data_IF_040102073374
#
_entry.id   IF_040102073374
#
_cell.length_a   1.000
_cell.length_b   1.000
_cell.length_c   1.000
_cell.angle_alpha   90.00
_cell.angle_beta   90.00
_cell.angle_gamma   90.00
#
_symmetry.space_group_name_H-M   'P 1'
#
loop_
_entity.id
_entity.type
_entity.pdbx_description
1 polymer ?
#
# COMPACT_ATOMS: atom_id res chain seq x y z
N UNK A 1 -11.26 -46.37 5.18
CA UNK A 1 -11.68 -45.84 6.62
C UNK A 1 -10.28 -44.71 6.58
N UNK A 2 -9.21 -44.85 6.09
CA UNK A 2 -7.50 -44.14 6.23
C UNK A 2 -7.76 -42.63 5.30
N UNK A 3 -8.67 -42.97 3.75
CA UNK A 3 -8.74 -41.89 3.13
C UNK A 3 -9.87 -40.50 3.40
N UNK A 4 -10.71 -40.75 4.20
CA UNK A 4 -11.42 -39.88 4.70
C UNK A 4 -11.09 -38.78 6.29
N UNK A 5 -10.08 -39.76 6.82
CA UNK A 5 -9.70 -39.12 7.82
C UNK A 5 -8.57 -38.21 7.13
N UNK A 6 -7.94 -38.67 5.99
CA UNK A 6 -6.78 -37.27 5.73
C UNK A 6 -7.64 -36.40 5.13
N UNK A 7 -8.51 -36.47 4.73
CA UNK A 7 -9.71 -35.50 3.65
C UNK A 7 -9.94 -34.36 5.02
N UNK A 8 -10.39 -34.46 5.83
CA UNK A 8 -10.88 -33.91 7.18
C UNK A 8 -9.89 -33.40 7.88
N UNK A 9 -8.70 -33.84 7.98
CA UNK A 9 -7.73 -33.15 8.76
C UNK A 9 -7.19 -32.34 7.79
N UNK A 10 -7.13 -31.93 6.71
CA UNK A 10 -6.47 -31.51 5.34
C UNK A 10 -7.46 -29.81 5.37
N UNK A 11 -9.17 -30.48 5.62
CA UNK A 11 -9.94 -29.44 5.57
C UNK A 11 -9.58 -28.18 6.97
N UNK A 12 -9.48 -29.03 8.01
CA UNK A 12 -9.05 -28.80 9.54
C UNK A 12 -8.17 -27.74 9.50
N UNK A 13 -6.94 -28.20 9.07
CA UNK A 13 -5.71 -27.21 8.49
C UNK A 13 -5.70 -26.12 7.76
N UNK A 14 -6.24 -26.51 6.52
CA UNK A 14 -7.06 -25.33 5.68
C UNK A 14 -7.51 -24.34 6.76
N UNK A 15 -8.76 -24.46 6.87
CA UNK A 15 -9.66 -23.48 7.86
C UNK A 15 -8.73 -23.17 9.02
N UNK A 16 -7.66 -23.97 10.25
CA UNK A 16 -7.05 -23.24 11.35
C UNK A 16 -5.87 -22.28 10.13
N UNK A 17 -5.20 -23.02 9.12
CA UNK A 17 -4.78 -21.73 7.99
C UNK A 17 -5.39 -20.28 7.83
N UNK A 18 -6.40 -20.30 7.23
CA UNK A 18 -7.68 -19.79 7.20
C UNK A 18 -7.71 -18.56 8.28
N UNK A 19 -8.58 -19.19 9.39
CA UNK A 19 -8.05 -18.77 10.62
C UNK A 19 -6.92 -18.12 11.61
N UNK A 20 -5.38 -18.83 10.97
CA UNK A 20 -4.01 -17.54 11.43
C UNK A 20 -4.23 -16.94 10.51
N UNK A 21 -4.41 -16.76 9.44
CA UNK A 21 -4.75 -15.65 8.19
C UNK A 21 -5.77 -14.50 8.92
N UNK A 22 -6.45 -14.85 9.21
CA UNK A 22 -7.99 -14.21 10.29
C UNK A 22 -7.38 -13.65 11.58
N UNK A 23 -6.73 -14.00 11.90
CA UNK A 23 -6.26 -13.79 13.21
C UNK A 23 -5.24 -12.98 13.98
N UNK A 24 -4.46 -12.77 12.55
CA UNK A 24 -3.42 -11.84 12.40
C UNK A 24 -3.58 -10.59 11.60
N UNK A 25 -4.68 -10.78 11.11
CA UNK A 25 -5.73 -9.66 9.92
C UNK A 25 -5.42 -8.62 11.68
N UNK A 26 -6.30 -8.87 12.52
CA UNK A 26 -6.25 -7.98 13.61
C UNK A 26 -4.97 -7.30 14.41
N UNK A 27 -3.63 -8.04 14.50
CA UNK A 27 -2.71 -7.82 14.73
C UNK A 27 -1.93 -7.21 14.35
N UNK A 28 -2.04 -6.84 13.04
CA UNK A 28 -0.70 -6.29 12.20
C UNK A 28 -1.73 -5.09 11.13
N UNK A 29 -2.81 -5.05 11.49
CA UNK A 29 -3.71 -3.35 10.99
C UNK A 29 -2.69 -1.85 11.37
N UNK A 30 -1.66 -2.41 12.98
CA UNK A 30 -0.78 -1.10 13.24
C UNK A 30 0.47 -1.41 12.22
N UNK A 31 0.79 -2.35 11.64
CA UNK A 31 1.81 -2.58 10.82
C UNK A 31 1.78 -1.90 9.37
N UNK A 32 0.67 -1.94 8.49
CA UNK A 32 0.53 -1.53 7.33
C UNK A 32 0.16 0.21 6.57
N UNK A 33 -0.72 0.83 7.75
CA UNK A 33 0.32 2.43 8.40
C UNK A 33 -0.72 3.12 6.82
N UNK A 34 -1.46 2.36 6.33
CA UNK A 34 -2.15 3.69 5.15
C UNK A 34 -3.90 3.19 5.25
N UNK A 35 -4.38 2.81 6.21
CA UNK A 35 -6.07 3.46 5.98
C UNK A 35 -6.40 4.58 6.49
N UNK A 36 -7.43 4.93 5.85
CA UNK A 36 -7.40 6.78 5.71
C UNK A 36 -7.79 7.25 7.66
N UNK A 37 -8.09 6.10 8.41
CA UNK A 37 -7.85 6.52 10.18
C UNK A 37 -6.71 5.58 10.90
N UNK A 38 -5.48 6.07 9.41
CA UNK A 38 -3.87 5.57 9.93
C UNK A 38 -2.96 7.03 9.57
N UNK A 39 -3.36 7.98 9.16
CA UNK A 39 -3.18 9.18 8.04
C UNK A 39 -2.49 9.90 9.60
N UNK A 40 -2.71 9.60 10.91
CA UNK A 40 -1.59 10.60 11.73
C UNK A 40 -0.11 9.68 11.90
N UNK A 41 0.25 9.35 10.71
CA UNK A 41 1.62 8.26 10.70
C UNK A 41 2.14 10.05 10.29
N UNK A 42 2.69 10.85 11.80
CA UNK A 42 3.21 11.96 11.28
C UNK A 42 4.65 11.55 10.69
N UNK A 43 5.25 12.98 9.92
CA UNK A 43 5.99 13.19 8.99
C UNK A 43 7.15 12.14 9.02
N UNK A 44 8.04 11.90 10.20
CA UNK A 44 9.11 11.58 10.94
C UNK A 44 8.76 9.94 10.68
N UNK A 45 7.82 9.07 10.52
CA UNK A 45 7.70 7.97 10.34
C UNK A 45 7.46 8.04 8.76
N UNK A 46 6.59 8.98 7.94
CA UNK A 46 6.74 8.43 6.50
C UNK A 46 8.03 8.50 5.79
N UNK A 47 9.09 9.62 6.16
CA UNK A 47 10.41 10.10 5.77
C UNK A 47 11.18 8.57 6.44
N UNK A 48 11.21 8.12 7.45
CA UNK A 48 12.02 7.01 7.57
C UNK A 48 11.69 6.10 6.85
N UNK A 49 10.33 5.62 6.27
CA UNK A 49 10.09 4.82 5.45
C UNK A 49 10.40 5.12 4.48
N UNK A 50 9.94 6.12 3.81
CA UNK A 50 10.70 6.86 2.51
C UNK A 50 11.70 6.09 2.32
N UNK A 51 13.07 6.73 3.73
CA UNK A 51 14.14 6.58 3.27
C UNK A 51 14.16 4.74 3.12
N UNK A 52 14.27 4.20 3.92
CA UNK A 52 13.74 2.53 3.82
C UNK A 52 13.81 2.10 2.61
N UNK A 53 12.61 3.09 1.41
CA UNK A 53 12.60 2.26 0.29
C UNK A 53 13.60 3.03 -0.36
N UNK A 54 14.13 4.24 -0.75
CA UNK A 54 15.20 4.52 -1.15
C UNK A 54 16.35 3.54 -1.09
N UNK A 55 16.73 3.15 0.02
CA UNK A 55 17.69 2.11 0.71
C UNK A 55 17.96 0.56 -0.49
N UNK A 56 16.29 0.39 -0.24
CA UNK A 56 15.78 -0.97 -1.38
C UNK A 56 15.94 -0.35 -2.71
N UNK A 57 15.88 0.53 -3.02
CA UNK A 57 15.83 1.22 -4.33
C UNK A 57 17.45 0.99 -5.06
N UNK A 58 18.63 1.36 -3.79
CA UNK A 58 19.44 1.82 -4.29
C UNK A 58 20.19 0.04 -4.49
N UNK A 59 19.54 -0.78 -3.63
CA UNK A 59 20.33 -2.26 -3.80
C UNK A 59 19.75 -3.03 -5.00
N UNK A 60 18.81 -2.87 -5.90
CA UNK A 60 18.46 -2.64 -7.11
C UNK A 60 19.15 -2.41 -8.53
N UNK A 61 19.39 -1.08 -8.27
CA UNK A 61 19.74 -0.48 -9.03
C UNK A 61 21.15 -1.14 -9.43
N UNK A 62 22.15 -1.73 -9.38
CA UNK A 62 23.52 -2.19 -9.50
C UNK A 62 23.37 -3.79 -10.90
N UNK A 63 21.81 -4.20 -10.67
CA UNK A 63 21.10 -5.24 -11.41
C UNK A 63 20.67 -4.89 -12.35
N UNK A 64 20.16 -3.28 -12.50
CA UNK A 64 19.74 -2.53 -13.97
C UNK A 64 21.26 -2.09 -14.94
N UNK A 65 22.44 -2.25 -13.80
CA UNK A 65 23.27 -1.46 -14.92
C UNK A 65 24.16 -1.99 -16.04
N UNK A 66 23.87 -3.36 -15.94
CA UNK A 66 24.39 -4.24 -16.50
C UNK A 66 23.93 -3.69 -18.48
N UNK A 67 23.02 -3.03 -18.41
CA UNK A 67 22.38 -2.65 -19.65
C UNK A 67 22.70 -0.79 -19.92
N UNK A 68 23.55 -0.38 -20.90
CA UNK A 68 23.50 0.91 -21.11
C UNK A 68 23.88 1.65 -19.99
N UNK A 69 25.28 2.03 -20.04
CA UNK A 69 25.76 3.32 -18.54
C UNK A 69 25.26 4.33 -18.67
N UNK A 70 24.83 5.20 -20.30
CA UNK A 70 24.40 6.66 -20.44
C UNK A 70 23.45 6.73 -19.95
N UNK A 71 22.14 5.86 -20.29
CA UNK A 71 20.87 6.12 -20.32
C UNK A 71 20.08 5.76 -18.47
N UNK A 72 20.89 5.06 -17.91
CA UNK A 72 20.95 4.59 -16.87
C UNK A 72 21.28 5.66 -16.03
N UNK A 73 22.32 5.83 -15.91
CA UNK A 73 22.75 7.19 -14.59
C UNK A 73 21.87 8.37 -14.88
N UNK A 74 21.33 8.70 -15.77
CA UNK A 74 20.02 9.78 -16.44
C UNK A 74 18.91 8.86 -15.25
N UNK A 75 18.62 7.81 -15.61
CA UNK A 75 17.20 6.82 -15.03
C UNK A 75 17.25 7.33 -13.25
N UNK A 76 18.08 6.54 -13.19
CA UNK A 76 19.01 6.13 -11.50
C UNK A 76 18.30 7.67 -10.77
N UNK A 77 19.13 8.55 -11.53
CA UNK A 77 19.35 10.67 -11.00
C UNK A 77 17.79 10.86 -10.84
N UNK A 78 16.90 10.44 -12.05
CA UNK A 78 15.36 10.81 -11.84
C UNK A 78 14.61 10.07 -10.65
N UNK A 79 14.96 8.73 -10.50
CA UNK A 79 14.55 8.27 -9.46
C UNK A 79 14.75 8.16 -8.22
N UNK A 80 16.21 9.35 -7.39
CA UNK A 80 16.80 9.80 -6.72
C UNK A 80 15.79 10.94 -6.66
N UNK A 81 15.38 12.12 -7.50
CA UNK A 81 14.82 13.12 -7.92
C UNK A 81 13.45 12.84 -7.14
N UNK A 82 12.72 11.81 -7.73
CA UNK A 82 11.18 11.66 -7.49
C UNK A 82 11.32 11.33 -6.04
N UNK A 83 11.78 10.30 -5.28
CA UNK A 83 11.99 9.76 -3.87
C UNK A 83 12.38 11.36 -3.22
N UNK A 84 12.87 12.58 -3.28
CA UNK A 84 13.67 13.77 -2.66
C UNK A 84 11.94 14.43 -2.84
N UNK A 85 11.37 14.25 -4.25
CA UNK A 85 9.96 15.28 -4.15
C UNK A 85 8.84 14.54 -3.41
N UNK A 86 8.67 13.14 -3.14
CA UNK A 86 7.97 12.38 -2.30
C UNK A 86 8.41 12.70 -1.12
N UNK A 87 9.45 13.23 -0.77
CA UNK A 87 9.57 13.59 1.06
C UNK A 87 9.71 15.41 1.09
N UNK A 88 9.34 15.88 0.48
CA UNK A 88 9.06 16.88 0.30
C UNK A 88 7.68 17.23 0.09
N UNK A 89 7.06 16.66 -0.90
CA UNK A 89 5.41 16.45 -0.42
C UNK A 89 4.88 15.98 1.12
N UNK A 90 5.88 15.00 1.67
CA UNK A 90 5.62 14.82 3.00
C UNK A 90 5.64 15.86 4.03
N UNK A 91 6.63 16.26 3.72
CA UNK A 91 6.89 17.90 4.27
C UNK A 91 5.41 18.68 4.69
N UNK A 92 5.51 19.19 3.09
CA UNK A 92 4.06 20.63 2.09
C UNK A 92 3.02 19.87 3.47
N UNK A 93 2.68 18.18 3.76
CA UNK A 93 1.46 17.61 3.88
C UNK A 93 1.53 17.97 5.44
N UNK A 94 2.57 18.24 6.30
CA UNK A 94 2.61 18.38 7.77
C UNK A 94 2.38 20.14 7.89
N UNK A 95 3.07 20.46 6.69
CA UNK A 95 2.76 22.29 6.84
C UNK A 95 1.40 22.73 6.64
N UNK A 96 0.84 21.93 5.79
CA UNK A 96 -0.81 22.41 5.37
C UNK A 96 -1.62 21.94 6.17
N UNK A 97 -1.42 21.01 7.29
CA UNK A 97 -2.32 21.26 8.60
C UNK A 97 -1.59 22.51 9.52
N UNK A 98 -0.79 23.50 9.43
CA UNK A 98 -1.09 24.92 10.10
C UNK A 98 -2.15 25.49 9.68
N UNK A 99 -3.08 26.33 10.74
CA UNK A 99 -4.08 27.22 10.50
C UNK A 99 -4.34 28.01 9.34
N UNK A 100 -2.71 28.58 8.90
CA UNK A 100 -2.14 29.47 7.97
C UNK A 100 -2.56 28.84 6.69
N UNK A 101 -2.33 27.64 6.96
CA UNK A 101 -2.34 26.75 5.21
C UNK A 101 -3.42 27.12 4.47
N UNK A 102 -3.73 27.16 3.14
CA UNK A 102 -5.23 27.32 2.35
C UNK A 102 -5.19 26.19 1.79
N UNK A 103 -6.50 26.01 0.85
CA UNK A 103 -7.12 25.51 -0.11
C UNK A 103 -6.07 24.97 -1.13
N UNK A 104 -5.65 26.34 -1.55
CA UNK A 104 -4.74 26.11 -2.10
C UNK A 104 -3.47 24.98 -2.32
N UNK A 105 -2.74 25.18 -1.48
CA UNK A 105 -1.54 24.01 -1.06
C UNK A 105 -2.02 23.16 -1.15
N UNK A 106 -3.16 22.62 -0.48
CA UNK A 106 -3.45 21.40 -0.29
C UNK A 106 -4.06 20.67 -1.91
N UNK A 107 -4.45 21.66 -2.54
CA UNK A 107 -4.90 20.87 -4.28
C UNK A 107 -3.75 21.10 -4.80
N UNK A 108 -2.55 22.08 -4.60
CA UNK A 108 -1.24 21.64 -5.22
C UNK A 108 -0.56 20.43 -4.75
N UNK A 109 -0.39 19.98 -3.77
CA UNK A 109 -0.06 18.57 -3.00
C UNK A 109 -0.84 17.57 -3.86
N UNK A 110 -1.87 17.51 -3.58
CA UNK A 110 -2.44 16.51 -4.09
C UNK A 110 -2.26 16.28 -5.65
N UNK A 111 -2.20 17.50 -6.48
CA UNK A 111 -1.53 17.19 -7.87
C UNK A 111 -0.23 16.95 -8.14
N UNK A 112 1.16 17.26 -7.48
CA UNK A 112 2.37 16.86 -7.50
C UNK A 112 2.67 15.58 -6.73
N UNK A 113 1.83 14.95 -5.83
CA UNK A 113 1.50 13.58 -5.38
C UNK A 113 0.83 12.73 -6.43
N UNK A 114 -0.17 12.95 -7.17
CA UNK A 114 -0.46 12.34 -8.59
C UNK A 114 0.53 12.14 -9.52
N UNK A 115 1.19 13.53 -9.79
CA UNK A 115 2.20 12.86 -11.43
C UNK A 115 3.29 12.10 -10.47
N UNK A 116 3.82 12.06 -9.13
CA UNK A 116 4.74 11.52 -8.72
C UNK A 116 4.06 9.49 -8.62
N UNK A 117 2.79 9.46 -7.99
CA UNK A 117 2.39 8.28 -8.17
C UNK A 117 2.64 7.78 -9.71
N UNK A 118 2.33 8.58 -10.42
CA UNK A 118 2.17 7.95 -12.08
C UNK A 118 3.26 7.53 -12.42
N UNK A 119 4.16 8.13 -12.16
CA UNK A 119 6.22 8.14 -12.55
C UNK A 119 6.53 6.72 -11.70
N UNK A 120 5.74 6.28 -10.35
CA UNK A 120 6.02 5.45 -9.74
C UNK A 120 6.10 4.07 -10.09
N UNK A 121 4.24 4.14 -10.59
CA UNK A 121 3.73 3.03 -11.34
C UNK A 121 4.24 2.70 -12.67
N UNK A 122 4.76 3.98 -13.46
CA UNK A 122 4.84 3.79 -14.67
C UNK A 122 6.50 2.66 -14.92
N UNK A 123 7.67 3.03 -13.48
CA UNK A 123 8.39 2.83 -13.25
C UNK A 123 8.20 1.44 -12.79
N UNK A 124 7.64 0.99 -11.95
CA UNK A 124 7.44 -0.67 -11.65
C UNK A 124 7.09 -1.42 -12.75
N UNK A 125 6.34 -1.20 -13.65
CA UNK A 125 5.50 -1.34 -14.62
C UNK A 125 6.99 -2.01 -15.69
N UNK A 126 7.71 -0.95 -15.82
CA UNK A 126 9.07 -1.05 -16.78
C UNK A 126 9.62 -1.69 -16.23
N UNK A 127 9.81 -2.00 -15.00
CA UNK A 127 11.11 -2.59 -14.01
C UNK A 127 10.52 -4.22 -14.27
N UNK A 128 9.01 -4.89 -13.79
CA UNK A 128 8.29 -5.74 -13.74
C UNK A 128 8.82 -6.49 -14.93
N UNK A 129 8.71 -5.84 -16.41
CA UNK A 129 8.87 -6.07 -17.87
C UNK A 129 10.32 -6.50 -18.06
N UNK A 130 11.17 -5.92 -17.14
CA UNK A 130 12.79 -6.16 -17.48
C UNK A 130 13.74 -7.02 -16.72
N UNK A 131 12.89 -7.47 -15.35
CA UNK A 131 13.66 -7.71 -14.68
C UNK A 131 12.79 -8.47 -13.58
N UNK A 132 13.64 -9.42 -12.34
CA UNK A 132 12.86 -10.14 -11.36
C UNK A 132 11.75 -9.19 -10.81
N UNK A 133 10.48 -9.55 -10.57
CA UNK A 133 8.97 -9.07 -10.53
C UNK A 133 9.68 -8.55 -8.76
N UNK A 134 10.31 -8.94 -7.96
CA UNK A 134 10.73 -8.86 -6.41
C UNK A 134 11.29 -7.29 -6.43
N UNK A 135 12.11 -7.14 -7.63
CA UNK A 135 12.77 -6.02 -7.65
C UNK A 135 11.51 -4.42 -7.85
N UNK A 136 10.46 -4.63 -8.56
CA UNK A 136 9.33 -3.78 -8.08
C UNK A 136 8.97 -3.47 -7.28
N UNK A 137 9.12 -3.99 -5.48
CA UNK A 137 7.85 -4.02 -4.76
C UNK A 137 8.54 -2.58 -4.24
N UNK A 138 9.91 -1.80 -4.01
CA UNK A 138 10.33 -0.55 -3.67
C UNK A 138 9.60 0.71 -4.58
N UNK A 139 8.81 0.53 -5.54
CA UNK A 139 8.01 1.59 -6.86
C UNK A 139 6.92 1.03 -6.26
N UNK A 140 6.79 0.25 -6.22
CA UNK A 140 4.97 -0.49 -5.61
C UNK A 140 5.00 0.87 -4.52
N UNK A 141 5.66 0.67 -3.53
CA UNK A 141 5.70 0.95 -1.73
C UNK A 141 5.70 2.71 -2.03
N UNK A 142 6.85 3.21 -3.42
CA UNK A 142 6.80 4.67 -2.86
C UNK A 142 5.43 4.79 -4.44
N UNK A 143 4.82 4.32 -4.88
CA UNK A 143 3.73 4.48 -5.27
C UNK A 143 2.39 4.57 -4.50
N UNK A 144 2.53 3.34 -3.63
CA UNK A 144 1.32 3.71 -2.44
C UNK A 144 1.48 4.69 -1.38
N UNK A 145 2.60 5.24 -1.21
CA UNK A 145 2.79 6.36 -0.61
C UNK A 145 2.28 7.78 -1.18
N UNK A 146 2.95 8.34 -2.41
CA UNK A 146 2.06 8.92 -3.24
C UNK A 146 0.98 9.47 -3.40
N UNK A 147 0.03 7.73 -3.75
CA UNK A 147 -1.08 7.86 -4.23
C UNK A 147 -2.15 8.16 -2.64
N UNK A 148 -1.26 7.69 -1.90
CA UNK A 148 -2.42 8.00 -0.30
C UNK A 148 -2.10 9.32 -0.44
N UNK A 149 -1.11 10.20 -0.25
CA UNK A 149 -0.92 11.59 0.10
C UNK A 149 -1.76 12.12 -0.82
N UNK A 150 -2.01 11.77 -2.21
CA UNK A 150 -3.17 12.43 -3.08
C UNK A 150 -4.67 12.29 -2.25
N UNK A 151 -4.89 11.24 -2.09
CA UNK A 151 -5.99 10.59 -1.31
C UNK A 151 -6.47 11.70 0.21
N UNK A 152 -5.25 11.53 1.19
CA UNK A 152 -5.16 12.76 2.14
C UNK A 152 -5.52 14.45 1.75
N UNK A 153 -5.06 14.69 0.60
CA UNK A 153 -4.73 16.36 -0.05
C UNK A 153 -6.16 16.32 -0.16
N UNK A 154 -6.52 15.63 -1.31
CA UNK A 154 -7.95 15.89 -2.06
C UNK A 154 -9.15 15.81 -0.45
N UNK A 155 -8.79 15.40 0.42
CA UNK A 155 -9.85 14.98 1.71
C UNK A 155 -9.75 16.34 1.96
N UNK A 156 -8.49 17.08 2.88
CA UNK A 156 -8.29 17.81 3.00
C UNK A 156 -8.65 19.09 2.51
N UNK A 157 -8.39 19.15 1.37
CA UNK A 157 -8.68 20.27 0.20
C UNK A 157 -10.91 19.85 0.50
N UNK A 158 -11.50 19.44 1.11
CA UNK A 158 -12.98 19.24 0.42
C UNK A 158 -12.76 18.63 -0.61
N UNK A 159 -12.43 17.84 -1.54
CA UNK A 159 -12.57 17.39 -3.19
C UNK A 159 -12.99 15.97 -2.32
N UNK A 160 -14.05 15.62 -2.06
CA UNK A 160 -14.38 14.31 -1.71
C UNK A 160 -14.80 13.57 -2.96
N UNK A 161 -15.28 13.79 -3.83
CA UNK A 161 -15.57 13.02 -4.95
C UNK A 161 -14.32 12.86 -5.95
N UNK A 162 -13.51 13.50 -5.88
CA UNK A 162 -11.71 13.47 -6.38
C UNK A 162 -11.02 12.35 -5.08
N UNK A 163 -11.31 12.32 -3.87
CA UNK A 163 -10.63 11.61 -3.39
C UNK A 163 -11.11 9.82 -3.43
N UNK A 164 -12.02 9.91 -3.75
CA UNK A 164 -12.85 8.60 -3.59
C UNK A 164 -12.49 8.04 -5.31
N UNK A 165 -12.53 9.01 -6.11
CA UNK A 165 -11.70 8.45 -7.67
C UNK A 165 -10.56 7.75 -7.52
N UNK A 166 -9.86 8.93 -6.38
CA UNK A 166 -8.06 8.77 -6.54
C UNK A 166 -7.19 7.30 -5.52
N UNK A 167 -9.11 7.17 -4.07
CA UNK A 167 -8.58 6.05 -3.62
C UNK A 167 -9.33 4.47 -4.12
N UNK A 168 -9.92 5.07 -5.37
CA UNK A 168 -10.48 3.72 -5.44
C UNK A 168 -9.53 2.79 -7.06
N UNK A 169 -9.00 3.92 -7.89
CA UNK A 169 -7.69 3.88 -8.65
C UNK A 169 -6.64 3.62 -8.16
N UNK A 170 -6.45 4.28 -6.96
CA UNK A 170 -5.49 3.84 -6.28
C UNK A 170 -5.12 1.79 -5.75
N UNK A 171 -6.49 1.51 -5.04
CA UNK A 171 -6.80 -0.11 -4.85
C UNK A 171 -6.20 -0.62 -6.31
N UNK A 172 -7.25 -0.27 -6.93
CA UNK A 172 -6.83 -1.45 -8.48
C UNK A 172 -5.63 -0.95 -8.81
N UNK A 173 -4.99 -0.63 -9.08
CA UNK A 173 -3.56 -0.10 -9.64
C UNK A 173 -2.65 -1.20 -8.83
N UNK A 174 -2.56 -1.09 -7.10
CA UNK A 174 -2.02 -1.90 -6.13
C UNK A 174 -2.19 -3.06 -6.57
N UNK A 175 -3.84 -3.73 -6.56
CA UNK A 175 -3.69 -5.37 -7.23
C UNK A 175 -3.32 -5.36 -8.47
N UNK A 176 -3.17 -4.73 -9.42
CA UNK A 176 -2.60 -5.12 -10.57
C UNK A 176 -0.99 -4.93 -10.49
N UNK A 177 -0.51 -4.00 -9.95
CA UNK A 177 1.30 -4.27 -9.90
C UNK A 177 1.44 -5.30 -8.71
N UNK A 178 0.45 -6.18 -7.77
CA UNK A 178 1.21 -7.19 -7.16
C UNK A 178 0.35 -8.07 -7.78
N UNK A 179 -0.10 -8.34 -8.71
CA UNK A 179 -0.87 -9.51 -9.32
C UNK A 179 0.48 -10.76 -9.63
N UNK A 180 1.60 -10.08 -9.85
CA UNK A 180 2.49 -10.82 -10.14
C UNK A 180 3.53 -11.40 -8.82
N UNK A 181 3.08 -10.61 -7.73
CA UNK A 181 3.78 -11.59 -6.23
C UNK A 181 3.09 -11.88 -5.88
N UNK A 182 3.14 -13.09 -6.56
CA UNK A 182 2.05 -14.73 -5.65
C UNK A 182 3.04 -15.60 -5.08
N UNK A 183 2.65 -16.02 -4.02
CA UNK A 183 3.89 -17.06 -3.24
C UNK A 183 4.15 -18.23 -4.03
N UNK A 184 3.12 -19.12 -4.75
CA UNK A 184 3.25 -20.06 -5.22
C UNK A 184 3.97 -20.34 -6.84
N UNK A 185 3.64 -19.03 -7.47
CA UNK A 185 4.62 -19.08 -8.62
C UNK A 185 5.76 -18.21 -8.61
N UNK A 186 5.70 -17.23 -7.64
CA UNK A 186 7.22 -17.49 -7.24
C UNK A 186 8.11 -18.13 -6.39
N UNK A 187 7.61 -18.88 -5.65
CA UNK A 187 8.58 -20.06 -5.23
C UNK A 187 8.91 -21.11 -6.37
N UNK A 188 8.64 -21.37 -7.09
CA UNK A 188 8.09 -22.15 -7.90
C UNK A 188 9.53 -20.98 -8.82
N UNK A 189 9.47 -20.22 -9.61
CA UNK A 189 10.63 -19.25 -10.33
C UNK A 189 11.78 -19.40 -9.64
N UNK A 190 11.86 -19.35 -8.10
CA UNK A 190 12.93 -19.72 -7.10
C UNK A 190 13.56 -20.89 -6.77
N UNK A 191 12.79 -22.07 -7.49
CA UNK A 191 13.23 -23.58 -6.70
C UNK A 191 14.16 -23.85 -7.90
N UNK A 192 15.41 -24.36 -7.66
CA UNK A 192 16.14 -25.36 -8.68
C UNK A 192 15.65 -26.13 -9.48
N UNK A 193 15.15 -26.25 -10.86
CA UNK A 193 14.79 -26.99 -11.71
C UNK A 193 15.90 -28.10 -11.68
N UNK A 194 16.64 -28.49 -11.87
CA UNK A 194 17.58 -29.66 -11.49
C UNK A 194 17.03 -31.11 -10.72
N UNK A 195 16.41 -30.93 -9.66
CA UNK A 195 16.23 -31.51 -8.30
C UNK A 195 14.83 -31.68 -8.66
N UNK A 196 14.00 -31.12 -9.46
CA UNK A 196 12.70 -31.15 -9.70
C UNK A 196 12.28 -32.75 -9.40
N UNK A 197 11.06 -33.09 -9.11
CA UNK A 197 10.31 -34.75 -8.62
C UNK A 197 10.88 -34.86 -7.36
N UNK A 198 11.59 -35.02 -6.24
CA UNK A 198 12.96 -35.15 -5.37
C UNK A 198 12.64 -34.75 -3.87
N UNK A 199 12.92 -35.27 -3.09
CA UNK A 199 12.51 -34.58 -1.72
C UNK A 199 13.53 -33.79 -1.08
N UNK A 200 14.50 -33.29 -1.52
CA UNK A 200 15.57 -32.46 -1.62
C UNK A 200 14.88 -30.67 -2.39
N UNK A 201 14.31 -31.49 -3.42
CA UNK A 201 13.55 -30.18 -4.39
C UNK A 201 12.52 -29.82 -3.60
N UNK A 202 11.32 -30.47 -3.17
CA UNK A 202 10.03 -29.89 -1.50
C UNK A 202 10.89 -29.32 -0.81
N UNK A 203 11.82 -29.32 -0.20
CA UNK A 203 12.49 -28.93 1.40
C UNK A 203 12.76 -27.44 0.66
N UNK A 204 13.73 -27.49 -0.59
CA UNK A 204 13.88 -26.46 -1.23
C UNK A 204 12.62 -25.03 -1.75
N UNK A 205 11.66 -25.90 -1.80
CA UNK A 205 10.71 -24.89 -2.38
C UNK A 205 9.89 -24.89 -1.26
N UNK A 206 10.00 -25.47 0.15
CA UNK A 206 9.02 -25.03 1.57
C UNK A 206 10.16 -24.08 1.72
N UNK A 207 11.50 -24.28 1.63
CA UNK A 207 12.51 -22.72 2.57
C UNK A 207 12.34 -21.57 1.50
N UNK A 208 11.83 -21.84 0.33
CA UNK A 208 11.64 -20.54 -1.17
C UNK A 208 10.27 -19.87 -0.33
N UNK A 209 9.34 -20.56 -0.11
CA UNK A 209 8.41 -20.21 0.08
C UNK A 209 8.12 -19.54 1.27
N UNK A 210 8.74 -19.94 2.22
CA UNK A 210 8.76 -19.56 4.21
C UNK A 210 9.79 -17.88 3.78
N UNK A 211 10.91 -18.22 2.99
CA UNK A 211 11.46 -16.44 2.86
C UNK A 211 11.15 -15.54 2.40
N UNK A 212 9.68 -16.06 0.98
CA UNK A 212 9.17 -14.67 -0.04
C UNK A 212 7.71 -14.88 1.33
N UNK A 213 7.30 -15.64 2.22
CA UNK A 213 5.65 -15.31 2.83
C UNK A 213 5.51 -13.60 3.46
N UNK A 214 6.85 -13.21 3.81
CA UNK A 214 6.79 -11.96 4.57
C UNK A 214 6.65 -11.11 3.35
N UNK A 215 7.22 -11.15 2.07
CA UNK A 215 7.55 -9.97 1.37
C UNK A 215 5.86 -10.00 0.49
N UNK A 216 5.18 -11.07 0.48
CA UNK A 216 3.76 -11.67 -0.07
C UNK A 216 2.66 -11.03 0.85
N UNK A 217 3.23 -11.12 2.03
CA UNK A 217 2.17 -10.91 3.14
C UNK A 217 2.01 -9.34 3.02
N UNK A 218 3.56 -8.56 2.58
CA UNK A 218 3.31 -6.86 2.67
C UNK A 218 2.56 -6.54 2.03
N UNK A 219 2.63 -7.32 0.43
CA UNK A 219 1.95 -6.97 -0.69
C UNK A 219 0.05 -6.59 -0.43
N UNK A 220 -0.11 -7.60 -0.06
CA UNK A 220 -1.42 -8.06 0.05
C UNK A 220 -1.97 -7.00 1.22
N UNK A 221 -1.79 -7.20 2.50
CA UNK A 221 -1.76 -6.14 3.56
C UNK A 221 -1.87 -4.67 2.93
N UNK A 222 -0.94 -4.07 1.79
CA UNK A 222 -1.02 -3.05 1.13
C UNK A 222 -2.44 -2.73 0.37
N UNK A 223 -2.35 -3.81 -0.36
CA UNK A 223 -3.72 -3.90 -0.92
C UNK A 223 -4.65 -4.01 -0.49
N UNK A 224 -5.30 -4.97 0.74
CA UNK A 224 -6.33 -4.18 1.63
C UNK A 224 -6.74 -3.51 2.12
N UNK A 225 -5.60 -2.53 2.61
CA UNK A 225 -5.37 -1.46 3.41
C UNK A 225 -5.79 -0.43 2.54
N UNK A 226 -5.35 -0.19 0.53
CA UNK A 226 -5.95 0.18 0.04
C UNK A 226 -7.41 0.39 -0.51
N UNK A 227 -8.26 -1.07 -0.63
CA UNK A 227 -9.32 -1.12 -1.06
C UNK A 227 -9.78 -0.69 0.39
N UNK A 228 -10.05 -0.99 1.46
CA UNK A 228 -10.56 -0.71 2.75
C UNK A 228 -10.50 1.14 2.99
N UNK A 229 -9.81 1.99 2.26
CA UNK A 229 -9.39 3.08 1.97
C UNK A 229 -11.02 3.39 1.34
N UNK A 230 -10.35 2.78 -0.35
CA UNK A 230 -11.57 2.95 -0.96
C UNK A 230 -12.85 2.86 -0.25
N UNK A 231 -13.53 2.11 0.15
CA UNK A 231 -14.49 1.51 0.94
C UNK A 231 -14.92 2.53 2.33
N UNK A 232 -14.03 2.86 2.66
CA UNK A 232 -13.97 4.07 3.70
C UNK A 232 -14.92 5.10 3.41
N UNK A 233 -14.47 5.59 2.16
CA UNK A 233 -14.34 7.15 1.56
C UNK A 233 -15.63 6.71 0.67
N UNK A 234 -16.63 6.08 0.02
CA UNK A 234 -17.89 5.44 -0.31
C UNK A 234 -18.76 5.64 1.18
N UNK A 235 -18.33 5.11 2.17
CA UNK A 235 -19.26 4.94 3.62
C UNK A 235 -19.43 6.35 3.75
N UNK A 236 -18.27 7.12 3.75
CA UNK A 236 -18.28 8.73 4.50
C UNK A 236 -19.55 9.20 3.58
N UNK A 237 -18.96 9.23 2.08
CA UNK A 237 -20.11 9.76 1.19
C UNK A 237 -21.34 9.56 1.55
N UNK A 238 -21.86 8.50 1.49
CA UNK A 238 -23.63 7.81 2.16
C UNK A 238 -23.71 8.25 3.19
N UNK A 239 -23.09 8.47 4.50
CA UNK A 239 -23.28 9.10 5.41
C UNK A 239 -22.84 10.77 5.10
N UNK A 240 -23.01 11.11 4.06
CA UNK A 240 -22.94 13.10 4.24
C UNK A 240 -21.86 13.21 5.30
N UNK A 241 -20.69 12.82 5.60
CA UNK A 241 -19.62 13.13 6.88
C UNK A 241 -18.05 13.28 5.45
N UNK A 242 -18.04 14.66 5.42
CA UNK A 242 -16.71 15.29 4.97
C UNK A 242 -15.60 14.94 4.90
N UNK A 243 -14.64 14.35 4.04
CA UNK A 243 -13.71 14.21 3.71
C UNK A 243 -12.68 14.63 5.02
N UNK A 244 -12.85 16.03 5.16
CA UNK A 244 -11.94 17.10 5.80
C UNK A 244 -12.12 17.42 7.44
N UNK A 245 -13.69 16.70 7.75
CA UNK A 245 -14.16 16.17 8.86
C UNK A 245 -13.86 14.98 9.70
N UNK A 246 -13.86 14.13 8.85
CA UNK A 246 -13.13 12.56 9.27
C UNK A 246 -11.83 12.60 9.28
N UNK A 247 -10.85 13.66 8.40
CA UNK A 247 -9.56 13.71 9.28
C UNK A 247 -8.97 14.74 9.87
N UNK A 248 -9.95 15.70 10.39
CA UNK A 248 -9.75 16.46 11.39
C UNK A 248 -10.09 15.66 13.32
N UNK A 249 -10.95 14.60 12.57
CA UNK A 249 -11.65 14.13 13.82
C UNK A 249 -10.72 13.21 14.25
N UNK A 250 -9.83 12.16 13.33
CA UNK A 250 -8.58 11.36 12.84
C UNK A 250 -7.79 12.09 13.75
N UNK A 251 -7.09 12.96 13.55
CA UNK A 251 -5.83 14.10 14.32
C UNK A 251 -6.62 14.08 15.27
N UNK A 252 -7.59 14.64 15.93
CA UNK A 252 -7.57 14.78 17.15
C UNK A 252 -7.97 13.86 18.11
N UNK A 253 -8.23 12.61 17.46
CA UNK A 253 -8.11 11.26 18.18
C UNK A 253 -6.84 10.80 19.19
N UNK A 254 -5.95 10.99 20.21
CA UNK A 254 -5.49 11.11 20.67
C UNK A 254 -4.99 9.62 21.40
N UNK A 255 -6.17 8.88 21.63
CA UNK A 255 -5.96 7.68 22.35
C UNK A 255 -6.63 6.37 21.87
N UNK A 256 -7.48 6.50 21.12
CA UNK A 256 -7.71 5.13 20.02
C UNK A 256 -7.62 5.13 18.66
N UNK A 257 -6.86 4.06 18.39
CA UNK A 257 -6.54 3.96 16.96
C UNK A 257 -7.16 3.27 16.25
N UNK A 258 -8.72 3.27 16.38
CA UNK A 258 -9.68 3.07 15.74
C UNK A 258 -10.85 4.02 15.58
N UNK A 259 -11.00 4.84 14.74
CA UNK A 259 -12.06 5.37 14.59
C UNK A 259 -13.56 5.14 13.67
N UNK A 260 -14.40 5.06 14.35
CA UNK A 260 -15.82 4.41 14.23
C UNK A 260 -16.42 5.28 13.19
N UNK A 261 -16.75 4.84 12.21
CA UNK A 261 -18.09 5.77 11.44
C UNK A 261 -19.28 5.87 12.11
N UNK A 262 -19.36 7.07 11.83
CA UNK A 262 -20.52 7.22 13.13
C UNK A 262 -21.83 6.79 12.22
N UNK A 263 -22.72 6.12 13.19
CA UNK A 263 -23.94 5.47 12.09
C UNK A 263 -24.96 6.52 12.82
N UNK A 264 -25.31 6.88 11.30
CA UNK A 264 -26.72 7.39 11.22
C UNK A 264 -27.70 6.93 11.52
N UNK A 265 -28.40 6.94 12.41
CA UNK A 265 -29.41 6.63 12.98
C UNK A 265 -30.83 7.06 11.98
N UNK A 266 -31.12 5.76 11.19
CA UNK A 266 -32.12 5.48 10.58
C UNK A 266 -33.40 6.10 10.72
N UNK A 267 -33.94 6.36 12.16
CA UNK A 267 -34.97 6.71 12.87
C UNK A 267 -35.18 8.33 13.23
N UNK A 268 -33.85 8.90 13.19
CA UNK A 268 -33.51 10.33 13.89
C UNK A 268 -34.26 11.44 12.60
N UNK A 269 -35.91 11.60 13.73
CA UNK A 269 -36.29 12.87 12.81
C UNK A 269 -35.59 13.97 11.85
N UNK A 270 -36.08 14.42 10.77
CA UNK A 270 -35.69 15.47 9.62
C UNK A 270 -35.57 16.52 10.84
N UNK A 271 -34.23 17.30 11.90
CA UNK A 271 -35.09 18.56 12.21
C UNK A 271 -35.34 19.82 11.00
N UNK A 272 -35.74 20.17 10.52
CA UNK A 272 -35.90 21.39 9.91
C UNK A 272 -35.60 22.47 10.74
N UNK A 273 -34.74 23.56 10.06
CA UNK A 273 -34.31 24.73 10.27
C UNK A 273 -33.87 25.60 9.16
#
# INVERSE_FOLDING_TARGET
>A
MAIDAVSVVQNEQIKAAISVVQSLQIANLVASGMGIGVSVAGAAILAKRIARVEEKVDAILPNLAAIVRGLEAMRVERITEDFTRLRTLVGQVEEAWLPSASQREWIAIARDAHFLADSFERRARELGAASDVLNTEPLVEAFALASGLRVTARMASCQDDMAREAASSRALTLVQLGEAIQLAPLALAHAPMETAGTSTWLDLLEQKADDLRSTVARVREREIAAAGTAETLHELARQGVSGREWLDTAKSEGHNPLLFLPVRDVNAPEQTR
#
